data_IF_677113408443
#
_entry.id   IF_677113408443
#
_cell.length_a   1.000
_cell.length_b   1.000
_cell.length_c   1.000
_cell.angle_alpha   90.00
_cell.angle_beta   90.00
_cell.angle_gamma   90.00
#
_symmetry.space_group_name_H-M   'P 1'
#
loop_
_entity.id
_entity.type
_entity.pdbx_description
1 polymer ?
#
# COMPACT_ATOMS: atom_id res chain seq x y z
N UNK A 1 -10.09 -14.48 -3.22
CA UNK A 1 -9.74 -13.63 -1.88
C UNK A 1 -8.95 -12.45 -2.39
N UNK A 2 -8.68 -11.12 -1.67
CA UNK A 2 -7.82 -10.38 -1.94
C UNK A 2 -7.15 -10.43 -0.43
N UNK A 3 -5.69 -10.77 -0.89
CA UNK A 3 -4.87 -10.87 0.12
C UNK A 3 -4.32 -9.66 1.06
N UNK A 4 -4.83 -10.09 2.51
CA UNK A 4 -4.69 -9.01 3.53
C UNK A 4 -3.54 -8.10 3.63
N UNK A 5 -3.86 -7.09 3.84
CA UNK A 5 -2.15 -6.15 3.82
C UNK A 5 -2.10 -6.83 5.51
N UNK A 6 -0.76 -7.22 5.96
CA UNK A 6 -0.27 -7.25 7.59
C UNK A 6 0.74 -6.08 7.41
N UNK A 7 -0.05 -5.47 8.55
CA UNK A 7 0.85 -3.71 8.65
C UNK A 7 2.41 -3.70 9.71
N UNK A 8 2.24 -5.65 10.06
CA UNK A 8 3.78 -6.25 10.80
C UNK A 8 4.91 -6.72 9.78
N UNK A 9 4.11 -6.74 8.06
CA UNK A 9 5.41 -7.33 7.06
C UNK A 9 5.90 -5.72 6.56
N UNK A 10 4.74 -4.83 6.81
CA UNK A 10 5.54 -3.70 6.15
C UNK A 10 6.39 -3.39 6.46
N UNK A 11 7.39 -2.45 5.59
CA UNK A 11 8.43 -1.55 5.74
C UNK A 11 7.64 -0.01 6.51
N UNK A 12 8.73 0.79 7.44
CA UNK A 12 8.49 1.57 7.90
C UNK A 12 7.42 2.56 6.95
N UNK A 13 8.45 2.64 5.58
CA UNK A 13 7.91 3.87 4.94
C UNK A 13 6.94 3.77 4.06
N UNK A 14 6.48 2.36 4.00
CA UNK A 14 5.46 1.60 2.88
C UNK A 14 3.69 1.69 4.40
N UNK A 15 4.23 1.18 5.74
CA UNK A 15 2.88 1.81 6.44
C UNK A 15 2.92 3.54 6.94
N UNK A 16 4.32 3.95 6.86
CA UNK A 16 3.89 6.06 6.73
C UNK A 16 2.74 6.00 5.26
N UNK A 17 3.27 5.15 4.56
CA UNK A 17 2.12 5.85 2.86
C UNK A 17 0.92 5.26 3.15
N UNK A 18 1.09 4.19 3.59
CA UNK A 18 -0.50 3.74 4.11
C UNK A 18 -1.47 4.46 5.05
N UNK A 19 -0.97 4.92 6.04
CA UNK A 19 -1.43 5.89 6.44
C UNK A 19 -1.63 7.54 6.48
N UNK A 20 -0.53 7.67 5.70
CA UNK A 20 -0.87 9.06 4.89
C UNK A 20 -2.00 9.29 3.33
N UNK A 21 -1.80 8.29 3.34
CA UNK A 21 -3.29 7.86 2.46
C UNK A 21 -4.64 7.48 2.98
N UNK A 22 -4.79 7.05 4.08
CA UNK A 22 -5.58 7.71 4.99
C UNK A 22 -6.00 8.74 5.63
N UNK A 23 -5.11 9.74 5.42
CA UNK A 23 -4.87 11.11 5.90
C UNK A 23 -4.41 11.08 7.22
N UNK A 24 -4.27 10.60 7.67
CA UNK A 24 -3.42 10.30 8.95
C UNK A 24 -1.74 10.43 8.87
N UNK A 25 -1.39 11.33 9.93
CA UNK A 25 -0.29 11.58 9.81
C UNK A 25 0.31 11.27 11.32
N UNK A 26 1.38 10.28 10.96
CA UNK A 26 1.69 9.48 12.51
C UNK A 26 3.49 10.10 12.82
N UNK A 27 3.82 10.54 13.43
CA UNK A 27 5.16 11.07 14.30
C UNK A 27 5.35 10.19 15.34
N UNK A 28 5.10 9.23 15.46
CA UNK A 28 4.98 8.25 16.51
C UNK A 28 6.40 6.63 16.31
N UNK A 29 6.55 5.76 16.74
CA UNK A 29 7.25 4.94 16.29
C UNK A 29 6.97 3.82 15.52
N UNK A 30 7.89 3.30 15.52
CA UNK A 30 6.72 1.73 14.32
C UNK A 30 5.77 1.20 14.79
N UNK A 31 6.09 0.36 16.26
CA UNK A 31 5.28 -0.22 16.67
C UNK A 31 3.80 0.49 17.28
N UNK A 32 3.42 1.80 17.22
CA UNK A 32 2.78 2.65 17.24
C UNK A 32 1.74 2.82 15.70
N UNK A 33 2.77 3.02 14.97
CA UNK A 33 1.94 3.23 13.48
C UNK A 33 1.89 1.64 13.00
N UNK A 34 1.99 0.62 13.46
CA UNK A 34 1.97 -0.78 13.06
C UNK A 34 0.20 -1.25 14.01
N UNK A 35 -0.01 -0.38 15.03
CA UNK A 35 -1.37 -0.33 16.26
C UNK A 35 -2.35 0.22 15.15
N UNK A 36 -1.72 1.57 14.88
CA UNK A 36 -2.49 2.48 14.04
C UNK A 36 -3.00 2.30 12.87
N UNK A 37 -2.17 1.45 11.96
CA UNK A 37 -2.72 1.45 10.31
C UNK A 37 -3.72 -0.37 10.72
N UNK A 38 -3.40 -1.24 11.66
CA UNK A 38 -3.93 -2.54 12.02
C UNK A 38 -5.40 -2.09 12.36
N UNK A 39 -5.84 -1.26 13.30
CA UNK A 39 -7.20 -0.79 13.45
C UNK A 39 -7.70 0.38 12.37
N UNK A 40 -7.10 1.04 11.32
CA UNK A 40 -8.07 1.26 10.45
C UNK A 40 -8.50 0.49 9.22
N UNK A 41 -7.16 -0.79 9.32
CA UNK A 41 -7.85 -1.76 8.34
C UNK A 41 -9.22 -2.62 8.44
N UNK A 42 -8.70 -3.21 10.19
CA UNK A 42 -10.07 -3.19 10.90
C UNK A 42 -11.45 -3.11 10.56
N UNK A 43 -11.07 -1.27 10.77
CA UNK A 43 -12.46 -0.63 10.70
C UNK A 43 -12.75 -0.45 9.01
N UNK A 44 -12.27 -0.67 8.35
CA UNK A 44 -12.50 -1.03 6.57
C UNK A 44 -12.94 -1.99 6.18
N UNK A 45 -12.61 -3.14 7.09
CA UNK A 45 -13.05 -4.66 6.68
C UNK A 45 -14.51 -5.11 7.50
N UNK A 46 -14.90 -4.04 8.82
CA UNK A 46 -15.76 -4.42 9.34
C UNK A 46 -17.02 -3.63 8.29
N UNK A 47 -17.00 -2.81 7.18
CA UNK A 47 -18.13 -1.89 6.61
C UNK A 47 -17.96 -0.84 7.46
N UNK A 48 -16.98 -0.23 8.35
CA UNK A 48 -17.46 1.11 8.69
C UNK A 48 -17.45 1.79 7.91
N UNK A 49 -18.31 2.80 6.88
CA UNK A 49 -18.58 3.96 6.54
C UNK A 49 -19.00 4.78 7.77
N UNK A 50 -18.75 4.51 8.90
CA UNK A 50 -19.16 5.78 10.27
C UNK A 50 -18.04 6.02 11.23
N UNK A 51 -17.08 6.26 10.93
CA UNK A 51 -15.96 7.35 11.63
C UNK A 51 -15.90 8.51 10.40
N UNK A 52 -16.26 9.22 11.45
CA UNK A 52 -16.13 10.81 10.57
C UNK A 52 -14.41 11.08 10.28
N UNK A 53 -13.58 10.14 10.34
CA UNK A 53 -12.35 10.41 9.01
C UNK A 53 -12.81 9.45 8.21
N UNK A 54 -13.18 10.85 7.12
CA UNK A 54 -13.43 10.46 5.93
C UNK A 54 -12.47 9.88 5.02
N UNK A 55 -12.26 8.92 4.22
CA UNK A 55 -11.14 8.37 3.32
C UNK A 55 -10.84 9.36 2.09
N UNK A 56 -9.72 10.17 3.06
CA UNK A 56 -9.45 11.35 2.25
C UNK A 56 -8.65 10.84 1.02
N UNK A 57 -9.11 10.57 0.17
CA UNK A 57 -8.87 10.19 -1.39
C UNK A 57 -7.74 11.36 -1.30
N UNK A 58 -6.30 10.49 -0.39
CA UNK A 58 -5.54 11.53 -0.89
C UNK A 58 -4.80 10.57 -2.17
N UNK A 59 -4.99 12.16 -3.30
CA UNK A 59 -4.11 11.42 -4.52
C UNK A 59 -2.94 11.99 -4.54
N UNK A 60 -1.97 10.94 -5.13
CA UNK A 60 -1.03 11.27 -4.84
C UNK A 60 -0.31 11.42 -6.47
N UNK A 61 0.38 11.97 -7.34
CA UNK A 61 0.99 12.69 -8.61
C UNK A 61 1.34 11.25 -9.07
N UNK A 62 0.96 11.14 -10.08
CA UNK A 62 1.30 9.70 -10.96
C UNK A 62 2.84 9.51 -10.81
N UNK A 63 3.43 10.41 -11.20
CA UNK A 63 4.69 10.02 -11.70
C UNK A 63 5.89 10.03 -10.18
N UNK A 64 5.23 10.58 -8.87
CA UNK A 64 5.92 10.44 -7.87
C UNK A 64 5.47 8.75 -7.11
N UNK A 65 4.55 8.23 -7.33
CA UNK A 65 3.83 6.79 -7.17
C UNK A 65 4.54 5.85 -8.02
N UNK A 66 4.57 6.09 -9.57
CA UNK A 66 5.01 4.89 -9.88
C UNK A 66 7.19 5.04 -9.78
N UNK A 67 7.41 6.07 -9.02
CA UNK A 67 9.10 5.64 -8.67
C UNK A 67 8.56 4.80 -7.67
N UNK A 68 7.99 5.42 -6.55
CA UNK A 68 7.90 4.90 -5.22
C UNK A 68 7.24 3.04 -5.21
N UNK A 69 6.60 2.79 -6.31
CA UNK A 69 5.63 1.56 -6.78
C UNK A 69 7.03 0.74 -7.27
N UNK A 70 7.90 1.51 -8.20
CA UNK A 70 9.29 0.40 -8.94
C UNK A 70 10.37 0.23 -7.86
N UNK A 71 10.23 1.43 -6.84
CA UNK A 71 11.31 0.98 -5.65
C UNK A 71 11.11 0.04 -4.55
N UNK A 72 9.44 -0.11 -4.18
CA UNK A 72 9.09 -1.00 -4.04
C UNK A 72 9.29 -2.56 -4.51
N UNK A 73 8.93 -2.55 -5.26
CA UNK A 73 8.93 -3.73 -6.70
C UNK A 73 10.34 -4.03 -6.20
N UNK A 74 11.17 -3.13 -7.01
CA UNK A 74 12.90 -3.78 -6.86
C UNK A 74 13.20 -4.30 -5.44
N UNK A 75 12.39 -3.69 -4.30
CA UNK A 75 12.97 -4.32 -3.21
C UNK A 75 12.53 -5.77 -3.13
N UNK A 76 11.23 -6.14 -3.12
CA UNK A 76 10.80 -7.52 -3.04
C UNK A 76 11.42 -8.15 -4.14
N UNK A 77 11.63 -7.59 -5.26
CA UNK A 77 12.30 -8.76 -6.27
C UNK A 77 13.90 -9.24 -5.70
N UNK A 78 14.11 -8.35 -4.93
CA UNK A 78 15.38 -9.07 -4.41
C UNK A 78 15.11 -10.16 -3.03
N UNK A 79 14.54 -9.69 -2.40
CA UNK A 79 13.63 -10.78 -1.30
C UNK A 79 13.48 -12.40 -2.19
N UNK A 80 12.89 -12.15 -3.06
CA UNK A 80 12.32 -13.46 -3.73
C UNK A 80 13.40 -13.87 -4.28
N UNK A 81 14.62 -13.31 -4.63
CA UNK A 81 15.55 -14.29 -5.64
C UNK A 81 16.46 -14.80 -3.93
N UNK A 82 16.38 -13.88 -3.13
CA UNK A 82 17.11 -14.62 -2.17
C UNK A 82 16.85 -15.43 -1.13
N UNK A 83 14.91 -15.71 -1.56
CA UNK A 83 13.73 -16.73 -0.60
C UNK A 83 14.30 -18.28 -1.25
N UNK A 84 14.81 -18.73 -0.17
CA UNK A 84 14.82 -20.09 0.22
C UNK A 84 13.75 -20.56 1.40
N UNK A 85 13.03 -21.39 1.33
CA UNK A 85 11.79 -21.99 1.90
C UNK A 85 10.64 -22.22 1.39
N UNK A 86 9.38 -21.96 1.94
CA UNK A 86 8.15 -23.01 2.07
C UNK A 86 6.89 -21.32 2.69
N UNK A 87 5.76 -21.84 2.28
CA UNK A 87 4.89 -20.78 2.38
C UNK A 87 4.06 -20.51 3.38
N UNK A 88 4.61 -21.09 4.73
CA UNK A 88 4.65 -20.63 5.59
C UNK A 88 5.48 -19.95 6.70
N UNK A 89 6.62 -19.91 5.98
CA UNK A 89 7.65 -18.45 6.18
C UNK A 89 7.23 -17.22 6.51
N UNK A 90 8.15 -16.58 7.72
CA UNK A 90 7.70 -14.96 7.61
C UNK A 90 8.69 -14.56 7.17
N UNK A 91 9.31 -14.96 6.20
CA UNK A 91 9.93 -14.53 4.55
C UNK A 91 8.97 -14.26 3.41
N UNK A 92 7.96 -15.64 3.38
CA UNK A 92 7.07 -15.85 2.25
C UNK A 92 6.00 -14.37 2.61
N UNK A 93 5.42 -15.03 3.61
CA UNK A 93 4.78 -13.94 4.16
C UNK A 93 4.64 -12.15 4.46
N UNK A 94 5.87 -11.73 4.56
CA UNK A 94 6.65 -10.80 4.07
C UNK A 94 6.58 -10.34 2.64
N UNK A 95 7.00 -11.03 1.53
CA UNK A 95 6.90 -10.93 0.44
C UNK A 95 5.70 -10.57 -0.12
N UNK A 96 4.63 -11.49 -0.16
CA UNK A 96 3.32 -11.56 0.05
C UNK A 96 2.20 -10.42 0.40
N UNK A 97 2.85 -9.75 1.71
CA UNK A 97 1.82 -9.04 2.06
C UNK A 97 2.26 -7.15 1.43
N UNK A 98 3.54 -7.15 0.73
CA UNK A 98 3.95 -6.48 0.52
C UNK A 98 3.85 -6.31 -1.34
N UNK A 99 3.51 -7.21 -1.97
CA UNK A 99 3.29 -7.55 -2.99
C UNK A 99 1.35 -7.06 -2.94
N UNK A 100 0.56 -7.33 -2.26
CA UNK A 100 -0.76 -7.34 -1.82
C UNK A 100 -0.81 -5.45 -2.11
N UNK A 101 0.34 -5.07 -1.17
CA UNK A 101 0.27 -3.68 -0.58
C UNK A 101 0.99 -2.72 -2.27
N UNK A 102 1.63 -3.08 -3.00
CA UNK A 102 2.01 -2.94 -4.16
C UNK A 102 0.75 -2.55 -4.72
N UNK A 103 0.03 -4.18 -5.57
CA UNK A 103 -1.52 -4.20 -5.94
C UNK A 103 -2.09 -3.13 -5.25
N UNK A 104 -2.81 -2.63 -4.44
CA UNK A 104 -3.50 -1.57 -4.07
C UNK A 104 -3.02 -0.16 -4.33
N UNK A 105 -1.42 -0.19 -4.26
CA UNK A 105 -1.31 1.22 -4.92
C UNK A 105 -1.54 1.17 -6.10
N UNK A 106 -1.36 0.04 -6.89
CA UNK A 106 -1.35 0.71 -8.60
C UNK A 106 -2.78 0.40 -8.55
N UNK A 107 -4.32 -0.30 -7.95
CA UNK A 107 -5.32 0.15 -7.86
C UNK A 107 -5.40 1.53 -7.68
N UNK A 108 -4.99 2.31 -6.99
CA UNK A 108 -5.66 3.65 -6.69
C UNK A 108 -5.05 5.15 -7.21
N UNK A 109 -3.97 3.99 -8.35
CA UNK A 109 -3.39 5.15 -9.11
C UNK A 109 -4.79 5.64 -10.06
N UNK A 110 -4.35 7.25 -10.17
CA UNK A 110 -5.62 8.00 -11.06
C UNK A 110 -4.69 7.88 -12.25
N UNK A 111 -4.87 6.78 -13.50
CA UNK A 111 -4.91 7.15 -15.06
C UNK A 111 -5.39 8.74 -15.51
N UNK A 112 -4.22 9.30 -16.16
CA UNK A 112 -4.86 10.40 -16.48
C UNK A 112 -5.47 10.36 -17.97
N UNK A 113 -6.71 10.77 -18.14
CA UNK A 113 -7.52 10.24 -19.18
C UNK A 113 -6.68 10.82 -20.02
N UNK A 114 -5.78 10.22 -20.87
CA UNK A 114 -5.51 10.97 -22.44
C UNK A 114 -6.64 11.50 -22.98
N UNK A 115 -6.37 12.83 -23.04
CA UNK A 115 -6.53 13.93 -23.91
C UNK A 115 -6.22 13.39 -25.36
N UNK A 116 -5.97 12.15 -25.84
CA UNK A 116 -5.90 12.00 -27.34
C UNK A 116 -7.33 12.46 -27.73
N UNK A 117 -7.94 13.62 -27.68
CA UNK A 117 -7.98 14.48 -29.05
C UNK A 117 -7.61 13.68 -30.32
N UNK A 118 -8.24 12.66 -30.47
CA UNK A 118 -8.03 12.39 -32.09
C UNK A 118 -8.63 13.61 -32.85
N UNK A 119 -6.80 14.00 -32.89
CA UNK A 119 -6.80 14.57 -34.38
C UNK A 119 -7.40 13.97 -35.25
N UNK A 120 -8.93 14.04 -35.78
CA UNK A 120 -9.68 14.27 -36.74
C UNK A 120 -9.56 14.91 -37.99
N UNK A 121 -8.32 14.56 -38.89
CA UNK A 121 -8.17 14.95 -40.34
C UNK A 121 -9.26 15.92 -40.83
#
# INVERSE_FOLDING_TARGET
MADSISPRHLLVSEIDYELKFRGVLANCGRPEKITLLKRLLDKVAQGGNQSNVGVYKFTFAFPTESIEIDTTIASITTLVADFEGNPSDTLFLKIKTRLAHVMARIQRLIVPEDDTKDEEI
#
